data_IF_292138750647
#
_entry.id   IF_292138750647
#
_cell.length_a   1.000
_cell.length_b   1.000
_cell.length_c   1.000
_cell.angle_alpha   90.00
_cell.angle_beta   90.00
_cell.angle_gamma   90.00
#
_symmetry.space_group_name_H-M   'P 1'
#
loop_
_entity.id
_entity.type
_entity.pdbx_description
1 polymer ?
#
# COMPACT_ATOMS: atom_id res chain seq x y z
N UNK A 1 -7.95 2.54 -18.14
CA UNK A 1 -8.60 1.03 -17.92
C UNK A 1 -9.86 1.19 -18.69
N UNK A 2 -10.89 2.47 -18.36
CA UNK A 2 -11.98 2.59 -18.86
C UNK A 2 -12.02 2.62 -21.02
N UNK A 3 -10.98 2.81 -21.27
CA UNK A 3 -10.99 2.26 -23.13
C UNK A 3 -10.75 1.11 -23.20
N UNK A 4 -10.75 0.19 -22.70
CA UNK A 4 -11.04 -1.24 -23.09
C UNK A 4 -11.95 -1.73 -23.64
N UNK A 5 -12.94 -1.07 -23.06
CA UNK A 5 -14.69 -0.71 -24.00
C UNK A 5 -14.05 -0.35 -25.43
N UNK A 6 -13.49 0.18 -25.81
CA UNK A 6 -13.34 0.65 -26.91
C UNK A 6 -12.61 0.05 -27.91
N UNK A 7 -11.88 -0.77 -27.66
CA UNK A 7 -10.94 -2.00 -28.42
C UNK A 7 -11.53 -2.67 -29.40
N UNK A 8 -11.75 -3.06 -30.65
CA UNK A 8 -12.49 -4.41 -31.70
C UNK A 8 -11.77 -5.42 -31.25
N UNK A 9 -12.97 -5.92 -31.15
CA UNK A 9 -13.02 -8.13 -30.81
C UNK A 9 -11.81 -8.00 -31.28
N UNK A 10 -11.06 -7.91 -33.30
CA UNK A 10 -9.91 -8.64 -33.07
C UNK A 10 -8.96 -8.05 -32.81
N UNK A 11 -8.60 -6.62 -32.16
CA UNK A 11 -7.74 -6.05 -31.42
C UNK A 11 -7.86 -6.61 -29.82
N UNK A 12 -8.32 -7.14 -29.43
CA UNK A 12 -8.78 -7.96 -27.92
C UNK A 12 -8.17 -9.30 -28.68
N UNK A 13 -8.34 -9.53 -29.06
CA UNK A 13 -8.24 -11.32 -29.36
C UNK A 13 -6.49 -11.28 -29.64
N UNK A 14 -5.77 -10.53 -30.27
CA UNK A 14 -4.76 -9.98 -30.64
C UNK A 14 -3.70 -10.00 -29.32
N UNK A 15 -4.18 -8.79 -28.07
CA UNK A 15 -3.78 -8.50 -26.91
C UNK A 15 -3.65 -9.92 -26.41
N UNK A 16 -4.42 -10.90 -26.01
CA UNK A 16 -5.40 -11.84 -25.59
C UNK A 16 -3.99 -12.95 -25.90
N UNK A 17 -3.71 -13.58 -27.32
CA UNK A 17 -2.63 -14.21 -27.43
C UNK A 17 -0.91 -13.16 -27.28
N UNK A 18 -0.81 -12.45 -27.05
CA UNK A 18 0.22 -11.92 -26.75
C UNK A 18 0.60 -11.98 -25.32
N UNK A 19 -0.59 -12.11 -24.49
CA UNK A 19 -1.04 -11.94 -23.26
C UNK A 19 -0.61 -13.90 -23.22
N UNK A 20 -1.43 -14.75 -23.81
CA UNK A 20 -0.55 -16.05 -23.53
C UNK A 20 0.50 -16.32 -23.83
N UNK A 21 1.48 -15.96 -24.72
CA UNK A 21 3.05 -16.53 -24.70
C UNK A 21 3.90 -15.70 -23.86
N UNK A 22 3.34 -14.15 -23.58
CA UNK A 22 4.64 -13.53 -22.17
C UNK A 22 3.99 -14.51 -20.69
N UNK A 23 2.74 -14.90 -20.90
CA UNK A 23 2.39 -15.32 -19.37
C UNK A 23 2.70 -17.11 -19.31
N UNK A 24 3.31 -17.66 -20.66
CA UNK A 24 3.78 -18.85 -20.65
C UNK A 24 3.33 -19.88 -19.84
N UNK A 25 2.01 -20.00 -19.61
CA UNK A 25 0.90 -20.43 -18.79
C UNK A 25 1.14 -20.85 -17.22
N UNK A 26 1.69 -19.44 -17.01
CA UNK A 26 1.43 -19.05 -15.13
C UNK A 26 0.06 -18.57 -15.04
N UNK A 27 -0.73 -18.79 -14.21
CA UNK A 27 -1.79 -17.75 -14.02
C UNK A 27 -1.43 -16.42 -13.54
N UNK A 28 -2.50 -15.78 -13.82
CA UNK A 28 -2.70 -13.82 -13.94
C UNK A 28 -1.87 -13.29 -12.62
N UNK A 29 -1.97 -13.92 -11.50
CA UNK A 29 -1.44 -13.41 -10.46
C UNK A 29 -0.23 -14.26 -10.47
N UNK A 30 0.59 -15.07 -10.60
CA UNK A 30 1.76 -15.44 -10.54
C UNK A 30 2.41 -14.67 -11.98
N UNK A 31 2.06 -14.70 -12.68
CA UNK A 31 2.64 -13.36 -14.25
C UNK A 31 3.15 -12.40 -13.03
N UNK A 32 1.69 -11.89 -13.34
CA UNK A 32 2.13 -10.40 -12.68
C UNK A 32 3.27 -10.40 -11.01
N UNK A 33 3.08 -11.65 -10.45
CA UNK A 33 4.01 -11.34 -9.37
C UNK A 33 5.25 -11.43 -9.79
N UNK A 34 6.06 -12.24 -10.47
CA UNK A 34 7.21 -12.60 -11.61
C UNK A 34 7.58 -11.11 -12.55
N UNK A 35 7.01 -10.60 -13.29
CA UNK A 35 7.02 -9.20 -13.64
C UNK A 35 7.38 -8.45 -12.40
N UNK A 36 6.74 -7.89 -11.60
CA UNK A 36 6.71 -6.90 -10.87
C UNK A 36 8.77 -7.43 -9.74
N UNK A 37 8.40 -8.90 -9.63
CA UNK A 37 9.72 -9.01 -9.17
C UNK A 37 10.88 -9.09 -9.99
N UNK A 38 10.90 -9.05 -10.90
CA UNK A 38 12.26 -8.80 -11.86
C UNK A 38 12.26 -7.60 -12.41
N UNK A 39 11.32 -6.84 -12.59
CA UNK A 39 11.12 -5.27 -13.26
C UNK A 39 10.76 -3.89 -12.19
N UNK A 40 10.29 -4.48 -11.19
CA UNK A 40 9.38 -3.54 -10.47
C UNK A 40 10.82 -3.11 -9.45
N UNK A 41 10.42 -1.73 -8.93
CA UNK A 41 11.64 -0.93 -7.94
C UNK A 41 11.45 -1.99 -6.61
N UNK A 42 12.88 -1.47 -6.19
CA UNK A 42 12.91 -2.10 -4.87
C UNK A 42 12.96 -1.64 -3.08
N UNK A 43 12.32 -1.90 -2.28
CA UNK A 43 11.95 -0.99 -1.12
C UNK A 43 13.10 -0.12 -1.09
N UNK A 44 15.04 -0.23 -1.09
CA UNK A 44 15.89 0.76 -0.90
C UNK A 44 15.50 2.20 -1.99
N UNK A 45 14.80 1.50 -3.40
CA UNK A 45 14.82 2.24 -4.38
C UNK A 45 13.83 3.63 -3.96
N UNK A 46 12.34 2.99 -3.19
CA UNK A 46 11.60 3.97 -2.86
C UNK A 46 11.92 4.48 -1.38
N UNK A 47 12.71 3.55 -0.82
CA UNK A 47 12.71 4.51 0.65
C UNK A 47 14.44 4.91 1.25
N UNK A 48 14.49 6.00 1.23
CA UNK A 48 15.94 7.11 1.66
C UNK A 48 16.30 6.38 3.76
N UNK A 49 15.03 6.70 4.40
CA UNK A 49 15.21 6.96 5.73
C UNK A 49 14.07 6.68 6.18
N UNK A 50 13.74 6.07 7.47
CA UNK A 50 12.55 5.39 8.42
C UNK A 50 13.14 6.03 9.70
N UNK A 51 12.23 6.38 9.92
CA UNK A 51 12.61 6.59 11.66
C UNK A 51 11.17 6.47 12.54
N UNK A 52 10.95 5.59 13.31
CA UNK A 52 9.91 5.44 14.32
C UNK A 52 10.08 5.65 16.21
N UNK A 53 8.90 6.97 16.65
CA UNK A 53 9.89 7.25 18.13
C UNK A 53 11.19 7.45 18.09
N UNK A 54 11.77 8.14 16.80
CA UNK A 54 12.72 8.87 17.60
C UNK A 54 14.13 8.04 16.27
N UNK A 55 13.85 6.50 16.73
CA UNK A 55 14.66 5.84 16.43
C UNK A 55 14.71 5.67 15.03
N UNK A 56 15.82 5.39 14.60
CA UNK A 56 16.33 5.17 13.03
C UNK A 56 16.01 3.52 12.77
N UNK A 57 15.47 3.17 11.75
CA UNK A 57 14.99 1.83 11.82
C UNK A 57 14.94 1.23 10.16
N UNK A 58 15.85 0.49 10.37
CA UNK A 58 15.57 -0.29 8.60
C UNK A 58 14.17 -0.11 8.06
N UNK A 59 13.94 0.53 6.88
CA UNK A 59 12.59 0.44 6.46
C UNK A 59 11.86 -0.68 5.97
N UNK A 60 12.86 -1.97 5.12
CA UNK A 60 12.66 -2.98 4.61
C UNK A 60 12.49 -4.51 5.45
N UNK A 61 13.18 -4.41 6.28
CA UNK A 61 13.32 -5.25 7.25
C UNK A 61 12.35 -5.10 8.39
N UNK A 62 12.31 -3.76 8.92
CA UNK A 62 11.20 -3.83 10.17
C UNK A 62 10.26 -3.04 10.23
N UNK A 63 10.13 -1.96 9.03
CA UNK A 63 8.88 -1.18 9.43
C UNK A 63 7.90 -1.43 7.79
N UNK A 64 8.38 -2.02 6.58
CA UNK A 64 7.38 -2.51 5.45
C UNK A 64 7.59 -3.50 5.19
N UNK A 65 7.03 -4.30 4.46
CA UNK A 65 7.15 -5.05 3.45
C UNK A 65 6.45 -5.45 2.22
N UNK A 66 6.54 -5.57 1.26
CA UNK A 66 6.48 -5.92 -0.44
C UNK A 66 5.09 -6.31 -0.74
N UNK A 67 4.65 -5.71 -1.36
CA UNK A 67 2.74 -6.55 -1.52
C UNK A 67 2.90 -5.90 -3.36
N UNK A 68 2.38 -7.27 -3.95
CA UNK A 68 2.01 -6.58 -5.66
C UNK A 68 0.31 -6.41 -5.37
N UNK A 69 0.30 -5.40 -6.15
CA UNK A 69 -1.14 -5.10 -6.08
C UNK A 69 -1.70 -4.86 -7.83
N UNK A 70 -2.35 -5.71 -8.22
CA UNK A 70 -3.02 -5.39 -9.27
C UNK A 70 -3.48 -4.47 -9.57
N UNK A 71 -2.94 -4.16 -10.90
CA UNK A 71 -3.31 -2.09 -11.14
C UNK A 71 -2.75 -0.86 -10.64
N UNK A 72 -1.99 -1.34 -9.56
CA UNK A 72 -1.10 -0.46 -9.14
C UNK A 72 0.58 -0.63 -8.85
N UNK A 73 0.59 -2.32 -8.85
CA UNK A 73 2.11 -2.60 -9.30
C UNK A 73 2.62 -2.99 -8.06
N UNK A 74 3.33 -2.48 -7.66
CA UNK A 74 4.65 -2.53 -6.37
C UNK A 74 3.90 -1.48 -5.38
N UNK A 75 3.81 -1.81 -3.82
CA UNK A 75 2.84 -1.46 -3.00
C UNK A 75 4.00 -1.69 -1.75
N UNK A 76 4.42 -0.86 -0.43
CA UNK A 76 5.04 -1.34 0.48
C UNK A 76 3.90 -0.60 1.59
N UNK A 77 3.52 -2.09 2.35
CA UNK A 77 2.67 -2.16 3.12
C UNK A 77 3.39 -1.74 5.04
N UNK A 78 2.82 -1.06 5.84
CA UNK A 78 3.89 -1.92 7.25
C UNK A 78 3.22 -2.81 7.66
N UNK A 79 4.34 -3.27 8.43
CA UNK A 79 4.55 -4.83 9.06
C UNK A 79 3.50 -4.82 9.61
N UNK A 80 2.75 -5.97 9.73
CA UNK A 80 1.65 -6.34 11.53
C UNK A 80 2.85 -5.88 12.67
N UNK A 81 2.04 -5.68 13.89
CA UNK A 81 2.69 -4.95 15.05
C UNK A 81 3.53 -3.84 15.01
N UNK A 82 4.02 -3.43 13.74
CA UNK A 82 4.34 -1.82 13.82
C UNK A 82 3.18 -1.04 14.64
N UNK A 83 3.83 -0.59 15.59
CA UNK A 83 2.39 0.49 16.77
C UNK A 83 3.42 1.75 17.25
N UNK A 84 3.14 2.57 17.46
CA UNK A 84 3.59 3.78 17.85
C UNK A 84 3.46 3.38 19.29
N UNK A 85 4.54 3.85 20.16
CA UNK A 85 4.63 3.15 21.83
C UNK A 85 3.95 4.50 22.22
N UNK A 86 3.71 5.70 22.03
CA UNK A 86 3.72 7.01 22.27
C UNK A 86 3.28 8.02 21.26
N UNK A 87 2.23 9.40 22.49
CA UNK A 87 1.12 10.10 21.35
C UNK A 87 1.83 11.09 20.84
N UNK A 88 1.26 11.41 20.05
CA UNK A 88 2.12 12.82 19.62
C UNK A 88 3.19 12.91 18.55
N UNK A 89 4.18 14.12 18.62
CA UNK A 89 5.04 14.41 17.69
C UNK A 89 6.69 13.20 17.83
N UNK A 90 6.42 12.75 19.01
CA UNK A 90 7.39 11.98 19.74
C UNK A 90 7.34 10.69 19.00
N UNK A 91 6.40 9.77 19.24
CA UNK A 91 6.01 8.92 19.03
C UNK A 91 5.85 8.37 17.11
N UNK A 92 5.83 9.49 16.42
CA UNK A 92 5.65 9.78 15.21
C UNK A 92 6.06 8.43 13.89
N UNK A 93 5.72 8.26 13.26
CA UNK A 93 6.81 7.24 12.34
C UNK A 93 6.75 8.72 10.97
N UNK A 94 7.58 9.16 10.82
CA UNK A 94 9.18 9.56 9.78
C UNK A 94 9.43 8.72 8.53
N UNK A 95 9.04 9.39 7.48
CA UNK A 95 9.83 8.75 6.35
C UNK A 95 10.36 9.85 4.95
N UNK A 96 11.70 8.81 5.11
CA UNK A 96 12.72 9.71 4.11
C UNK A 96 12.10 8.95 2.46
N UNK A 97 11.03 9.63 1.53
CA UNK A 97 10.84 8.62 0.39
C UNK A 97 11.83 9.43 -0.91
N UNK A 98 11.84 8.76 -1.83
CA UNK A 98 12.46 9.34 -2.87
C UNK A 98 11.28 9.10 -3.86
N UNK A 99 11.19 9.68 -5.34
CA UNK A 99 10.99 9.55 -6.29
C UNK A 99 11.25 8.42 -6.86
N UNK A 100 10.24 7.11 -7.03
CA UNK A 100 11.38 6.31 -7.92
C UNK A 100 10.86 6.46 -9.92
N UNK A 101 12.15 6.21 -10.62
CA UNK A 101 11.73 5.93 -11.63
C UNK A 101 10.51 5.12 -11.90
N UNK A 102 10.28 5.92 -13.30
CA UNK A 102 9.21 5.53 -14.08
C UNK A 102 9.42 5.60 -15.87
N UNK A 103 9.72 5.40 -16.42
CA UNK A 103 9.60 5.30 -17.90
C UNK A 103 8.26 5.26 -18.49
N UNK A 104 6.99 5.54 -18.23
CA UNK A 104 5.54 5.94 -18.74
C UNK A 104 5.74 7.81 -18.35
N UNK A 105 6.86 8.46 -17.89
CA UNK A 105 6.71 9.52 -17.89
C UNK A 105 8.13 10.64 -17.91
N UNK A 106 8.34 10.66 -19.43
CA UNK A 106 9.58 11.35 -20.10
C UNK A 106 9.36 12.87 -19.89
N UNK A 107 8.09 13.54 -19.93
CA UNK A 107 7.89 15.02 -19.01
C UNK A 107 8.15 15.12 -18.05
N UNK A 108 8.90 14.22 -17.03
CA UNK A 108 9.54 14.30 -15.80
C UNK A 108 10.52 13.72 -15.69
N UNK A 109 11.34 13.59 -16.08
CA UNK A 109 12.70 13.22 -16.44
C UNK A 109 12.75 11.80 -16.28
N UNK A 110 11.76 11.04 -16.79
CA UNK A 110 11.53 9.31 -15.88
C UNK A 110 11.20 9.13 -15.04
N UNK A 111 10.53 10.20 -13.46
CA UNK A 111 10.80 9.87 -12.22
C UNK A 111 9.27 9.76 -12.24
N UNK A 112 8.78 9.54 -11.23
CA UNK A 112 7.60 9.14 -10.46
C UNK A 112 6.85 10.44 -9.92
N UNK A 113 5.84 11.64 -10.88
CA UNK A 113 5.23 12.43 -10.56
C UNK A 113 4.57 12.99 -8.66
N UNK A 114 4.09 11.94 -8.76
CA UNK A 114 3.14 11.58 -7.74
C UNK A 114 3.34 10.08 -6.95
N UNK A 115 3.36 10.45 -5.68
CA UNK A 115 3.11 8.82 -4.91
C UNK A 115 1.73 8.87 -3.96
N UNK A 116 1.20 7.74 -3.95
CA UNK A 116 -0.16 7.65 -3.44
C UNK A 116 0.12 6.79 -2.26
N UNK A 117 -0.48 7.40 -1.13
CA UNK A 117 -0.52 6.87 0.54
C UNK A 117 -2.01 6.20 0.96
N UNK A 118 -1.97 5.14 1.20
CA UNK A 118 -3.46 4.72 1.78
C UNK A 118 -3.32 4.50 3.48
N UNK A 119 -4.05 4.85 4.13
CA UNK A 119 -3.95 4.44 6.09
C UNK A 119 -5.04 3.91 5.76
N UNK A 120 -5.13 2.99 6.21
CA UNK A 120 -6.06 2.01 6.43
C UNK A 120 -5.70 1.08 7.66
N UNK A 121 -6.64 0.38 8.10
CA UNK A 121 -5.93 -1.20 9.09
C UNK A 121 -4.88 -1.93 7.91
N UNK A 122 -4.44 -3.08 8.20
CA UNK A 122 -3.59 -4.10 7.98
C UNK A 122 -4.60 -5.18 7.78
N UNK A 123 -5.13 -5.07 6.75
CA UNK A 123 -5.70 -5.82 5.86
C UNK A 123 -4.54 -6.77 4.68
N UNK A 124 -4.92 -7.96 4.09
CA UNK A 124 -4.14 -8.43 3.32
C UNK A 124 -4.34 -8.08 2.58
N UNK A 125 -5.30 -6.98 1.98
CA UNK A 125 -5.62 -6.51 0.45
C UNK A 125 -5.49 -5.39 0.37
N UNK A 126 -4.71 -4.65 -0.01
CA UNK A 126 -4.55 -2.83 0.01
C UNK A 126 -6.08 -2.56 -0.43
N UNK A 127 -6.76 -1.80 0.16
CA UNK A 127 -8.49 -0.88 -0.04
C UNK A 127 -7.79 0.37 -0.85
N UNK A 128 -8.85 0.61 -1.85
CA UNK A 128 -8.17 1.62 -2.99
C UNK A 128 -9.31 3.54 -2.00
N UNK A 129 -8.83 3.51 -0.97
CA UNK A 129 -9.19 4.47 0.03
C UNK A 129 -9.51 4.49 1.45
N UNK A 130 -9.63 5.06 2.37
CA UNK A 130 -8.82 6.31 2.03
C UNK A 130 -7.38 6.45 1.26
N UNK A 131 -6.94 7.81 0.41
CA UNK A 131 -5.99 7.52 -0.84
C UNK A 131 -5.54 9.36 -0.29
N UNK A 132 -4.45 9.26 -0.46
CA UNK A 132 -3.49 10.86 -0.26
C UNK A 132 -2.50 11.10 -0.93
N UNK A 133 -2.16 11.87 -1.50
CA UNK A 133 -1.36 12.18 -2.98
C UNK A 133 -0.41 13.40 -1.94
N UNK A 134 0.98 12.68 -2.86
CA UNK A 134 2.01 13.05 -2.01
C UNK A 134 3.05 13.46 -3.44
N UNK A 135 3.75 14.72 -3.48
CA UNK A 135 4.49 14.95 -4.38
C UNK A 135 6.18 15.26 -4.10
N UNK A 136 6.93 14.86 -4.72
CA UNK A 136 8.31 15.05 -4.59
C UNK A 136 8.37 16.79 -4.23
N UNK A 137 9.80 17.06 -3.37
CA UNK A 137 10.67 17.85 -3.13
C UNK A 137 9.03 18.48 -1.49
N UNK A 138 8.03 18.23 -1.25
CA UNK A 138 7.44 18.94 0.03
C UNK A 138 7.51 18.10 0.92
N UNK A 139 7.11 18.51 1.69
CA UNK A 139 6.96 18.20 3.05
C UNK A 139 5.56 17.69 4.05
N UNK A 140 4.98 16.02 4.17
CA UNK A 140 3.64 15.78 4.44
C UNK A 140 3.58 16.26 6.25
N UNK A 141 2.65 16.69 7.09
CA UNK A 141 2.83 16.09 8.20
C UNK A 141 0.98 15.71 8.24
N UNK A 142 0.93 14.81 8.63
CA UNK A 142 -0.67 14.06 8.47
C UNK A 142 -0.60 13.86 10.05
N UNK A 143 -1.80 13.94 10.89
CA UNK A 143 -2.09 13.79 12.02
C UNK A 143 -3.72 12.69 11.79
N UNK A 144 -3.82 11.12 12.22
CA UNK A 144 -5.12 10.37 12.22
C UNK A 144 -5.29 10.03 13.14
N UNK A 145 -6.88 10.06 13.11
CA UNK A 145 -7.29 9.21 14.68
C UNK A 145 -8.23 8.41 14.41
N UNK A 146 -8.01 7.32 15.17
CA UNK A 146 -8.65 6.01 15.32
C UNK A 146 -9.90 6.12 15.75
N UNK A 147 -11.06 5.63 14.84
CA UNK A 147 -12.13 5.52 15.97
C UNK A 147 -12.54 4.06 15.19
N UNK A 148 -12.90 3.52 16.80
CA UNK A 148 -13.70 2.19 16.57
C UNK A 148 -15.21 2.29 16.52
N UNK A 149 -15.77 1.77 15.49
CA UNK A 149 -17.16 1.70 15.45
C UNK A 149 -17.39 0.12 15.72
N UNK A 150 -18.69 -0.43 16.67
CA UNK A 150 -19.23 -1.70 16.89
C UNK A 150 -20.29 -1.54 16.81
N UNK A 151 -21.14 -2.62 15.53
CA UNK A 151 -22.25 -2.48 15.28
C UNK A 151 -23.01 -3.53 15.96
N UNK A 152 -24.05 -3.42 16.74
CA UNK A 152 -25.31 -4.45 16.90
C UNK A 152 -25.42 -5.21 16.12
N UNK A 153 -25.41 -6.35 16.78
CA UNK A 153 -25.99 -7.47 15.86
C UNK A 153 -27.29 -7.20 15.21
N UNK A 154 -28.15 -7.74 14.29
CA UNK A 154 -29.16 -7.55 14.14
C UNK A 154 -29.32 -8.63 12.88
N UNK A 155 -29.79 -9.33 12.72
CA UNK A 155 -30.32 -10.75 11.79
C UNK A 155 -30.70 -9.82 10.62
N UNK A 156 -30.08 -10.24 9.51
CA UNK A 156 -30.05 -9.78 7.90
C UNK A 156 -29.26 -8.55 7.72
N UNK A 157 -28.88 -7.86 8.50
CA UNK A 157 -28.14 -6.24 8.68
C UNK A 157 -26.94 -6.43 9.17
N UNK A 158 -26.34 -7.02 10.43
CA UNK A 158 -25.09 -7.30 10.99
C UNK A 158 -24.89 -8.80 11.30
N UNK A 159 -24.20 -9.56 10.83
CA UNK A 159 -24.03 -10.72 11.31
C UNK A 159 -22.56 -11.03 12.14
N UNK A 160 -21.79 -11.03 12.99
CA UNK A 160 -20.79 -11.49 13.74
C UNK A 160 -19.87 -12.77 13.11
N UNK A 161 -21.10 -13.40 12.22
CA UNK A 161 -20.07 -14.24 11.13
C UNK A 161 -19.34 -13.69 10.77
N UNK A 162 -17.55 -13.52 10.58
CA UNK A 162 -16.97 -13.16 10.18
C UNK A 162 -16.89 -13.79 8.74
N UNK A 163 -16.81 -12.76 7.56
CA UNK A 163 -16.33 -13.19 6.40
C UNK A 163 -15.28 -13.43 6.36
N UNK A 164 -14.37 -14.10 7.18
CA UNK A 164 -13.26 -14.21 7.49
C UNK A 164 -12.22 -15.34 6.22
N UNK A 165 -11.90 -14.39 5.36
CA UNK A 165 -10.31 -14.82 4.78
C UNK A 165 -9.35 -15.32 6.13
N UNK A 166 -9.14 -16.32 5.73
CA UNK A 166 -8.05 -17.13 7.15
C UNK A 166 -7.28 -16.32 7.73
N UNK A 167 -7.11 -16.08 9.13
CA UNK A 167 -6.05 -16.53 10.20
C UNK A 167 -6.35 -16.24 11.22
N UNK A 168 -6.33 -17.09 12.72
CA UNK A 168 -6.58 -16.74 13.86
C UNK A 168 -5.26 -15.81 14.37
N UNK A 169 -6.15 -14.77 14.64
CA UNK A 169 -5.67 -13.79 15.52
C UNK A 169 -6.66 -13.68 16.63
N UNK A 170 -6.82 -14.13 17.82
CA UNK A 170 -7.58 -13.80 19.37
C UNK A 170 -7.87 -12.38 19.07
N UNK A 171 -9.43 -11.93 19.20
CA UNK A 171 -9.97 -10.36 19.74
C UNK A 171 -9.05 -10.21 20.85
N UNK A 172 -7.68 -9.62 20.59
CA UNK A 172 -7.29 -8.85 22.22
C UNK A 172 -8.40 -7.93 22.87
N UNK A 173 -9.11 -8.31 23.52
CA UNK A 173 -9.41 -6.84 24.48
C UNK A 173 -8.41 -5.98 24.68
N UNK A 174 -8.54 -4.68 23.98
CA UNK A 174 -7.21 -3.60 24.34
C UNK A 174 -8.87 -3.00 24.42
N UNK A 175 -8.89 -2.53 25.80
CA UNK A 175 -9.56 -1.56 26.81
C UNK A 175 -8.35 0.20 25.55
N UNK A 176 -9.84 0.76 25.40
CA UNK A 176 -9.59 2.16 24.22
C UNK A 176 -8.38 2.87 25.31
N UNK A 177 -7.66 3.36 23.80
CA UNK A 177 -6.67 4.21 24.04
C UNK A 177 -6.62 4.69 22.93
N UNK A 178 -6.92 6.01 22.94
CA UNK A 178 -6.72 7.35 22.08
C UNK A 178 -5.65 7.50 21.18
N UNK A 179 -5.42 6.52 20.15
CA UNK A 179 -4.03 6.45 19.51
C UNK A 179 -4.16 7.44 18.36
N UNK A 180 -3.87 8.66 18.64
CA UNK A 180 -3.11 9.66 17.54
C UNK A 180 -2.38 9.27 16.92
N UNK A 181 -2.20 8.91 15.76
CA UNK A 181 -1.47 8.79 14.80
C UNK A 181 -0.83 9.62 13.84
N UNK A 182 0.61 10.24 13.90
CA UNK A 182 1.47 10.88 13.39
C UNK A 182 2.32 10.69 12.50
N UNK A 183 2.40 11.09 11.14
CA UNK A 183 3.43 10.84 9.86
C UNK A 183 4.03 11.99 9.36
N UNK A 184 5.26 11.96 9.48
CA UNK A 184 5.66 13.11 8.90
C UNK A 184 6.62 12.33 7.54
N UNK A 185 6.24 12.86 6.67
CA UNK A 185 7.15 12.25 4.54
C UNK A 185 7.45 13.09 4.07
N UNK A 186 8.86 12.98 4.21
CA UNK A 186 9.38 14.02 3.62
C UNK A 186 10.06 13.32 2.39
N UNK A 187 8.97 13.86 1.45
CA UNK A 187 10.03 13.51 -0.11
C UNK A 187 10.63 14.19 -0.42
N UNK A 188 11.93 13.82 -0.55
CA UNK A 188 13.01 14.37 -1.53
C UNK A 188 13.69 14.24 -2.33
#
# INVERSE_FOLDING_TARGET
MDELSYFNRTYMSHLNALYRTWSNGYSTEEFFNIMQAKYGYSCNELFRECQLAGKTLNCCSDLFQRQVVMRRGICFQTRRFVNQTEADDIGRLVLSIKAPPSITNPHYNHSQPQIIVYVTDNFEHVVDFPRFYLYPHEWNRMRFTARYIELIENKDVCTQKQVFFYDDVPPQRKTASYMEKFFNIINR
#
